data_IF_473729913262
#
_entry.id   IF_473729913262
#
_cell.length_a   1.000
_cell.length_b   1.000
_cell.length_c   1.000
_cell.angle_alpha   90.00
_cell.angle_beta   90.00
_cell.angle_gamma   90.00
#
_symmetry.space_group_name_H-M   'P 1'
#
loop_
_entity.id
_entity.type
_entity.pdbx_description
1 polymer ?
#
# COMPACT_ATOMS: atom_id res chain seq x y z
N UNK A 1 4.61 8.28 33.46
CA UNK A 1 3.99 7.22 34.35
C UNK A 1 4.43 6.10 33.50
N UNK A 2 5.17 4.81 34.65
CA UNK A 2 5.74 3.31 33.44
C UNK A 2 4.54 2.83 33.79
N UNK A 3 4.21 2.16 32.96
CA UNK A 3 2.93 0.95 34.01
C UNK A 3 3.75 -0.34 33.25
N UNK A 4 3.89 -1.33 34.34
CA UNK A 4 4.41 -2.72 34.56
C UNK A 4 3.31 -3.36 34.06
N UNK A 5 3.25 -4.56 33.90
CA UNK A 5 2.63 -5.47 32.95
C UNK A 5 2.36 -6.29 34.50
N UNK A 6 0.22 -6.63 34.19
CA UNK A 6 -0.46 -6.95 35.05
C UNK A 6 0.14 -8.03 35.53
N UNK A 7 0.61 -8.90 35.17
CA UNK A 7 0.89 -10.51 35.02
C UNK A 7 2.05 -10.67 34.03
N UNK A 8 2.88 -11.83 34.62
CA UNK A 8 4.38 -12.07 34.34
C UNK A 8 4.44 -12.88 32.49
N UNK A 9 4.72 -11.71 31.90
CA UNK A 9 4.28 -12.49 30.13
C UNK A 9 5.12 -14.17 29.77
N UNK A 10 6.58 -13.97 30.55
CA UNK A 10 7.32 -15.09 30.30
C UNK A 10 7.52 -15.90 31.27
N UNK A 11 7.03 -16.99 31.43
CA UNK A 11 7.36 -18.09 32.44
C UNK A 11 8.11 -19.23 31.87
N UNK A 12 8.79 -19.97 32.94
CA UNK A 12 9.93 -21.29 32.63
C UNK A 12 9.39 -22.27 31.93
N UNK A 13 8.23 -22.48 31.61
CA UNK A 13 7.29 -24.11 31.73
C UNK A 13 6.27 -23.77 30.55
N UNK A 14 6.15 -22.70 30.13
CA UNK A 14 5.36 -22.68 28.53
C UNK A 14 5.64 -23.41 27.07
N UNK A 15 5.23 -24.27 26.38
CA UNK A 15 5.38 -24.85 25.00
C UNK A 15 5.58 -23.82 23.76
N UNK A 16 5.14 -22.59 24.03
CA UNK A 16 5.39 -21.44 22.88
C UNK A 16 6.50 -20.55 22.87
N UNK A 17 6.35 -20.25 21.71
CA UNK A 17 7.64 -19.01 21.47
C UNK A 17 7.66 -18.16 21.97
N UNK A 18 8.28 -17.61 23.16
CA UNK A 18 8.40 -16.05 23.44
C UNK A 18 9.38 -15.93 23.44
N UNK A 19 9.47 -14.77 24.08
CA UNK A 19 11.01 -13.47 23.92
C UNK A 19 10.97 -12.16 24.63
N UNK A 20 12.15 -11.48 24.19
CA UNK A 20 11.88 -9.93 24.76
C UNK A 20 12.72 -8.94 23.58
N UNK A 21 11.99 -7.78 23.34
CA UNK A 21 12.47 -7.00 22.33
C UNK A 21 13.07 -5.75 23.02
N UNK A 22 14.16 -5.34 22.65
CA UNK A 22 15.07 -3.81 23.51
C UNK A 22 14.31 -3.05 22.26
N UNK A 23 13.64 -2.41 23.53
CA UNK A 23 12.70 -1.11 22.84
C UNK A 23 13.39 0.36 23.07
N UNK A 24 13.61 0.78 22.40
CA UNK A 24 14.45 2.23 22.77
C UNK A 24 12.78 3.28 23.05
N UNK A 25 12.27 3.37 22.09
CA UNK A 25 11.02 4.06 22.97
C UNK A 25 10.85 3.83 24.44
N UNK A 26 10.52 2.52 24.97
CA UNK A 26 10.58 2.18 26.14
C UNK A 26 11.82 2.32 26.86
N UNK A 27 13.21 2.65 26.67
CA UNK A 27 13.89 2.05 26.97
C UNK A 27 14.13 1.18 28.09
N UNK A 28 13.80 -0.09 27.93
CA UNK A 28 13.66 -1.19 28.48
C UNK A 28 13.05 -2.48 27.81
N UNK A 29 13.67 -4.01 28.09
CA UNK A 29 13.55 -4.95 27.33
C UNK A 29 11.47 -5.07 27.51
N UNK A 30 10.98 -5.74 26.34
CA UNK A 30 9.03 -5.35 26.19
C UNK A 30 8.86 -7.23 25.98
N UNK A 31 8.50 -7.97 27.18
CA UNK A 31 8.21 -9.03 26.82
C UNK A 31 7.26 -9.34 26.06
N UNK A 32 6.82 -10.45 25.32
CA UNK A 32 5.67 -11.02 24.49
C UNK A 32 5.87 -12.43 24.60
N UNK A 33 4.41 -13.15 24.40
CA UNK A 33 3.72 -14.38 24.63
C UNK A 33 3.88 -15.08 23.05
N UNK A 34 3.82 -14.27 21.75
CA UNK A 34 3.45 -14.99 20.41
C UNK A 34 4.32 -14.08 19.62
N UNK A 35 5.36 -14.62 18.50
CA UNK A 35 5.59 -14.29 17.62
C UNK A 35 4.87 -13.12 17.13
N UNK A 36 3.31 -13.58 16.46
CA UNK A 36 2.57 -11.91 16.55
C UNK A 36 2.62 -11.12 17.12
N UNK A 37 3.02 -10.88 18.50
CA UNK A 37 2.93 -10.15 19.03
C UNK A 37 4.52 -9.27 19.23
N UNK A 38 5.46 -10.14 18.97
CA UNK A 38 7.02 -9.66 18.55
C UNK A 38 6.73 -8.80 17.16
N UNK A 39 5.95 -8.97 16.38
CA UNK A 39 5.91 -8.34 15.08
C UNK A 39 5.31 -6.94 15.28
N UNK A 40 4.17 -7.48 16.34
CA UNK A 40 3.46 -5.92 16.24
C UNK A 40 3.72 -5.30 17.23
N UNK A 41 4.77 -5.62 18.01
CA UNK A 41 6.21 -4.78 18.69
C UNK A 41 7.26 -4.04 18.07
N UNK A 42 7.29 -4.51 16.78
CA UNK A 42 8.14 -3.50 15.49
C UNK A 42 7.30 -2.48 15.18
N UNK A 43 6.20 -2.92 14.64
CA UNK A 43 5.39 -1.89 14.34
C UNK A 43 5.08 -0.43 15.18
N UNK A 44 5.15 -0.97 16.68
CA UNK A 44 4.92 0.35 17.12
C UNK A 44 6.28 0.87 17.78
N UNK A 45 7.55 0.40 17.58
CA UNK A 45 8.38 0.83 17.62
C UNK A 45 9.02 1.58 16.41
N UNK A 46 8.85 1.15 15.33
CA UNK A 46 9.18 2.22 13.86
C UNK A 46 7.89 2.75 13.31
N UNK A 47 7.07 3.23 14.14
CA UNK A 47 5.94 3.89 14.14
C UNK A 47 5.99 5.42 14.73
N UNK A 48 6.21 7.10 13.78
CA UNK A 48 6.96 8.05 14.96
C UNK A 48 5.59 8.61 15.36
N UNK A 49 4.49 8.02 14.87
CA UNK A 49 3.36 8.81 15.88
C UNK A 49 3.18 7.49 17.21
N UNK A 50 3.98 6.60 17.21
CA UNK A 50 3.61 6.03 18.64
C UNK A 50 4.80 6.73 19.67
N UNK A 51 3.91 7.19 20.72
CA UNK A 51 4.95 7.93 21.93
C UNK A 51 5.96 6.69 23.10
N UNK A 52 4.64 5.83 23.25
CA UNK A 52 5.26 4.62 23.83
C UNK A 52 3.75 3.64 24.04
N UNK A 53 4.72 2.28 24.17
CA UNK A 53 3.52 1.07 23.96
C UNK A 53 4.25 -0.05 25.47
N UNK A 54 2.93 -0.20 26.19
CA UNK A 54 2.68 -1.34 27.26
C UNK A 54 2.22 -2.80 26.86
N UNK A 55 2.78 -3.99 27.51
CA UNK A 55 2.61 -4.97 27.31
C UNK A 55 1.81 -5.24 28.82
N UNK A 56 0.36 -5.92 27.66
CA UNK A 56 -0.22 -6.18 29.36
C UNK A 56 -0.63 -5.26 30.14
N UNK A 57 -1.32 -4.33 29.74
CA UNK A 57 -1.35 -2.85 30.67
C UNK A 57 -2.14 -2.44 31.54
N UNK A 58 -3.36 -3.67 31.23
CA UNK A 58 -4.62 -3.55 32.56
C UNK A 58 -5.47 -4.53 32.52
N UNK A 59 -6.42 -4.85 33.18
CA UNK A 59 -7.36 -6.13 33.54
C UNK A 59 -8.77 -5.23 32.99
N UNK A 60 -9.52 -5.53 31.62
CA UNK A 60 -10.15 -4.84 31.22
C UNK A 60 -11.38 -5.85 31.57
N UNK A 61 -12.91 -5.23 31.42
CA UNK A 61 -13.85 -6.19 31.73
C UNK A 61 -14.79 -5.84 30.24
N UNK A 62 -15.40 -6.92 30.29
CA UNK A 62 -16.92 -7.43 29.46
C UNK A 62 -18.03 -8.33 29.72
N UNK A 63 -18.39 -8.58 29.42
CA UNK A 63 -19.95 -9.41 29.92
C UNK A 63 -19.99 -9.92 28.39
N UNK A 64 -20.14 -11.34 29.11
CA UNK A 64 -20.56 -12.35 28.10
C UNK A 64 -21.83 -12.67 27.43
N UNK A 65 -22.21 -13.64 26.23
CA UNK A 65 -23.52 -13.84 25.61
C UNK A 65 -24.69 -13.86 26.73
N UNK A 66 -24.53 -14.39 27.90
CA UNK A 66 -25.18 -14.49 29.10
C UNK A 66 -25.33 -13.72 30.39
N UNK A 67 -24.80 -12.21 29.91
CA UNK A 67 -24.81 -10.58 30.86
C UNK A 67 -23.80 -11.02 32.04
N UNK A 68 -22.87 -12.61 32.07
CA UNK A 68 -21.90 -12.68 33.01
C UNK A 68 -20.55 -11.47 32.96
N UNK A 69 -20.63 -10.63 33.76
CA UNK A 69 -19.38 -10.38 34.24
C UNK A 69 -17.85 -11.26 33.91
N UNK A 70 -17.13 -10.76 32.92
CA UNK A 70 -15.70 -11.53 32.30
C UNK A 70 -14.70 -10.62 32.87
N UNK A 71 -13.26 -10.65 32.52
CA UNK A 71 -12.07 -9.88 32.50
C UNK A 71 -11.08 -10.63 31.53
N UNK A 72 -10.63 -9.45 30.80
CA UNK A 72 -9.21 -9.93 30.14
C UNK A 72 -8.33 -8.92 30.21
N UNK A 73 -7.11 -9.12 29.60
CA UNK A 73 -5.94 -8.71 29.66
C UNK A 73 -6.02 -8.19 28.19
N UNK A 74 -5.16 -6.51 27.46
CA UNK A 74 -5.60 -6.65 26.25
C UNK A 74 -3.52 -6.91 26.00
N UNK A 75 -3.31 -7.42 25.01
CA UNK A 75 -2.05 -7.55 24.44
C UNK A 75 -1.32 -6.34 24.70
N UNK A 76 -1.59 -5.34 24.29
CA UNK A 76 -0.77 -4.06 24.30
C UNK A 76 -1.74 -2.96 24.19
N UNK A 77 -0.77 -1.99 24.77
CA UNK A 77 -1.57 -0.20 24.97
C UNK A 77 -0.40 0.29 24.40
N UNK A 78 -1.30 1.02 23.64
CA UNK A 78 -0.24 2.09 22.40
C UNK A 78 -0.98 3.50 23.06
N UNK A 79 0.61 4.37 23.52
CA UNK A 79 0.12 6.00 23.18
C UNK A 79 0.61 6.61 22.34
N UNK A 80 -0.28 7.13 21.66
CA UNK A 80 0.10 8.27 20.54
C UNK A 80 0.92 9.72 21.08
N UNK A 81 1.53 10.37 19.92
CA UNK A 81 2.54 11.29 20.00
C UNK A 81 1.51 12.13 20.59
N UNK A 82 0.42 12.40 19.73
CA UNK A 82 -0.19 13.74 19.71
C UNK A 82 -1.31 13.66 20.81
N UNK A 83 -1.48 12.52 21.86
CA UNK A 83 -2.52 12.26 22.71
C UNK A 83 -3.66 11.00 22.23
N UNK A 84 -4.08 10.12 23.22
CA UNK A 84 -4.92 9.64 23.06
C UNK A 84 -4.49 7.83 23.50
N UNK A 85 -4.78 7.01 23.34
CA UNK A 85 -4.31 5.76 23.46
C UNK A 85 -5.25 4.61 22.64
N UNK A 86 -4.94 3.51 22.44
CA UNK A 86 -5.28 2.55 21.65
C UNK A 86 -5.01 1.02 22.73
N UNK A 87 -5.80 0.26 23.06
CA UNK A 87 -5.81 -1.28 23.50
C UNK A 87 -5.66 -2.07 22.17
N UNK A 88 -4.42 -3.41 22.61
CA UNK A 88 -4.66 -4.17 21.17
C UNK A 88 -4.93 -5.38 21.97
N UNK A 89 -5.05 -6.31 21.16
CA UNK A 89 -5.27 -7.39 21.18
C UNK A 89 -4.61 -8.18 19.84
N UNK A 90 -3.32 -9.22 19.95
CA UNK A 90 -3.23 -9.77 18.74
C UNK A 90 -3.33 -11.17 18.64
N UNK A 91 -3.39 -11.34 17.29
CA UNK A 91 -4.59 -13.09 17.00
C UNK A 91 -3.56 -13.20 15.75
N UNK A 92 -3.48 -14.50 15.13
CA UNK A 92 -3.18 -15.32 13.71
C UNK A 92 -4.46 -14.58 13.02
N UNK A 93 -3.99 -14.85 12.08
CA UNK A 93 -5.30 -14.53 10.68
C UNK A 93 -6.38 -15.58 10.85
N UNK A 94 -6.23 -16.98 11.34
CA UNK A 94 -7.10 -18.06 11.63
C UNK A 94 -7.81 -18.00 12.73
N UNK A 95 -7.08 -17.96 14.01
CA UNK A 95 -7.45 -17.60 14.79
C UNK A 95 -8.66 -16.36 15.18
N UNK A 96 -8.67 -14.92 14.69
CA UNK A 96 -9.34 -14.62 13.90
C UNK A 96 -10.16 -14.10 13.10
N UNK A 97 -10.28 -15.20 12.22
CA UNK A 97 -11.51 -15.97 11.80
C UNK A 97 -12.15 -16.72 12.50
N UNK A 98 -11.95 -17.66 13.10
CA UNK A 98 -12.88 -18.49 13.77
C UNK A 98 -13.85 -18.23 14.69
N UNK A 99 -14.87 -18.56 14.14
CA UNK A 99 -16.22 -17.79 14.51
C UNK A 99 -16.65 -17.70 16.14
N UNK A 100 -16.42 -18.60 17.28
CA UNK A 100 -16.43 -18.43 18.47
C UNK A 100 -15.38 -17.12 18.87
N UNK A 101 -14.42 -16.83 18.40
CA UNK A 101 -13.15 -16.12 18.86
C UNK A 101 -13.71 -14.95 18.21
N UNK A 102 -14.47 -14.91 16.86
CA UNK A 102 -14.71 -13.82 16.39
C UNK A 102 -15.88 -12.85 17.13
N UNK A 103 -16.43 -13.75 17.56
CA UNK A 103 -17.79 -13.10 18.36
C UNK A 103 -17.37 -12.78 20.10
N UNK A 104 -16.39 -13.13 20.58
CA UNK A 104 -15.58 -13.13 22.17
C UNK A 104 -14.85 -11.76 21.92
N UNK A 105 -14.39 -12.01 20.81
CA UNK A 105 -13.38 -10.38 20.23
C UNK A 105 -14.63 -9.02 20.02
N UNK A 106 -15.74 -9.53 19.35
CA UNK A 106 -16.71 -8.45 19.16
C UNK A 106 -17.57 -7.96 20.61
N UNK A 107 -17.65 -9.00 21.53
CA UNK A 107 -18.49 -8.38 22.67
C UNK A 107 -16.79 -7.63 23.65
N UNK A 108 -15.82 -8.23 23.42
CA UNK A 108 -14.71 -7.32 23.73
C UNK A 108 -14.62 -5.92 23.26
N UNK A 109 -14.81 -5.93 22.10
CA UNK A 109 -14.95 -4.36 21.52
C UNK A 109 -15.59 -3.69 21.72
N UNK A 110 -17.31 -4.16 21.62
CA UNK A 110 -18.09 -3.63 21.87
C UNK A 110 -18.18 -2.96 23.34
N UNK A 111 -17.56 -3.72 24.60
CA UNK A 111 -17.40 -3.21 26.01
C UNK A 111 -16.69 -2.17 25.95
N UNK A 112 -15.38 -2.33 25.37
CA UNK A 112 -14.36 -1.18 25.14
C UNK A 112 -14.71 0.49 24.92
N UNK A 113 -15.79 -0.09 23.67
CA UNK A 113 -16.06 1.57 22.86
C UNK A 113 -17.38 1.64 24.02
N UNK A 114 -17.70 1.14 24.86
CA UNK A 114 -19.17 1.64 25.76
C UNK A 114 -18.18 2.29 26.45
N UNK A 115 -17.41 1.98 26.90
CA UNK A 115 -16.26 2.77 27.95
C UNK A 115 -15.46 3.70 27.71
N UNK A 116 -15.72 4.18 26.06
CA UNK A 116 -14.64 5.03 25.56
C UNK A 116 -12.98 4.57 25.51
N UNK A 117 -13.11 3.18 25.46
CA UNK A 117 -11.72 3.09 24.99
C UNK A 117 -11.10 2.30 24.10
N UNK A 118 -10.52 3.35 23.05
CA UNK A 118 -10.11 2.32 21.68
C UNK A 118 -9.78 1.29 21.45
N UNK A 119 -10.13 0.31 21.10
CA UNK A 119 -9.85 -0.99 20.99
C UNK A 119 -9.49 -1.54 19.59
N UNK A 120 -8.20 -2.28 19.45
CA UNK A 120 -8.13 -2.81 18.13
C UNK A 120 -7.81 -4.54 18.08
N UNK A 121 -7.93 -5.32 17.13
CA UNK A 121 -7.81 -6.73 17.09
C UNK A 121 -6.63 -6.38 15.86
N UNK A 122 -5.57 -6.78 15.75
CA UNK A 122 -4.15 -7.09 15.04
C UNK A 122 -4.30 -8.62 14.82
N UNK A 123 -3.83 -8.34 13.30
CA UNK A 123 -3.29 -9.81 12.47
C UNK A 123 -2.52 -9.53 11.98
N UNK A 124 -1.65 -10.87 11.58
CA UNK A 124 -0.53 -10.52 10.82
C UNK A 124 -0.67 -10.11 9.17
N UNK A 125 -1.64 -10.15 8.88
CA UNK A 125 -2.26 -9.63 7.60
C UNK A 125 -2.10 -8.33 7.84
N UNK A 126 -2.32 -7.47 8.76
CA UNK A 126 -2.88 -6.32 9.40
C UNK A 126 -0.97 -5.52 9.53
N UNK A 127 -0.51 -6.65 10.18
CA UNK A 127 0.84 -5.51 10.67
C UNK A 127 1.91 -5.96 9.77
N UNK A 128 1.96 -6.95 8.92
CA UNK A 128 3.29 -7.47 7.81
C UNK A 128 2.58 -6.30 6.73
N UNK A 129 2.05 -5.27 6.49
CA UNK A 129 2.33 -4.39 5.47
C UNK A 129 3.92 -4.47 4.65
N UNK A 130 3.35 -4.81 3.41
CA UNK A 130 4.22 -5.27 2.91
C UNK A 130 5.04 -3.43 2.38
N UNK A 131 6.32 -3.30 1.97
CA UNK A 131 6.58 -1.86 1.66
C UNK A 131 7.05 -2.70 0.10
N UNK A 132 5.73 -2.00 -0.71
CA UNK A 132 6.79 -1.88 -2.34
C UNK A 132 7.00 -0.97 -2.43
N UNK A 133 8.44 -1.02 -3.62
CA UNK A 133 8.78 -0.04 -3.77
C UNK A 133 9.00 -0.34 -5.61
N UNK A 134 8.90 0.73 -6.31
CA UNK A 134 8.79 0.74 -7.90
C UNK A 134 10.51 1.00 -8.03
N UNK A 135 11.32 0.70 -8.90
CA UNK A 135 12.57 0.89 -9.78
C UNK A 135 11.74 1.55 -11.31
N UNK A 136 12.45 2.26 -11.58
CA UNK A 136 11.83 3.09 -12.78
C UNK A 136 13.46 3.19 -13.89
N UNK A 137 13.28 1.98 -14.93
CA UNK A 137 14.72 2.03 -15.25
C UNK A 137 13.77 2.31 -17.34
N UNK A 138 14.93 3.02 -17.95
CA UNK A 138 14.82 3.07 -19.08
C UNK A 138 15.18 2.52 -19.84
N UNK A 139 16.45 1.70 -19.36
CA UNK A 139 17.25 1.20 -20.59
C UNK A 139 16.97 -0.46 -20.78
N UNK A 140 15.43 -0.37 -20.96
CA UNK A 140 15.32 -2.29 -20.63
C UNK A 140 14.58 -2.83 -22.12
N UNK A 141 14.82 -1.82 -22.84
CA UNK A 141 14.21 -1.90 -24.39
C UNK A 141 14.60 -3.19 -24.85
N UNK A 142 16.02 -3.34 -24.56
CA UNK A 142 16.53 -5.24 -25.32
C UNK A 142 16.02 -5.87 -24.28
N UNK A 143 15.73 -6.27 -23.47
CA UNK A 143 15.50 -7.25 -22.32
C UNK A 143 14.08 -7.50 -22.77
N UNK A 144 13.30 -6.24 -22.84
CA UNK A 144 11.92 -6.47 -23.05
C UNK A 144 11.22 -7.31 -24.71
N UNK A 145 12.37 -6.74 -25.23
CA UNK A 145 12.09 -7.37 -26.81
C UNK A 145 12.39 -8.94 -27.08
N UNK A 146 13.88 -8.75 -26.21
CA UNK A 146 14.30 -10.45 -26.22
C UNK A 146 13.76 -11.41 -25.20
N UNK A 147 12.54 -10.81 -24.52
CA UNK A 147 11.64 -11.49 -23.84
C UNK A 147 9.99 -11.91 -24.22
N UNK A 148 10.22 -10.85 -25.33
CA UNK A 148 8.88 -10.95 -26.48
C UNK A 148 7.56 -10.14 -25.24
N UNK A 149 7.92 -9.20 -24.65
CA UNK A 149 7.66 -8.36 -23.74
C UNK A 149 6.71 -6.97 -24.72
N UNK A 150 7.90 -6.71 -25.60
CA UNK A 150 7.92 -5.35 -26.58
C UNK A 150 8.30 -5.81 -28.24
N UNK A 151 6.84 -5.60 -28.91
CA UNK A 151 7.03 -6.04 -30.57
C UNK A 151 8.51 -5.10 -30.57
N UNK A 152 8.64 -5.66 -32.21
CA UNK A 152 9.75 -4.81 -32.95
C UNK A 152 9.67 -3.61 -33.23
N UNK A 153 7.99 -2.94 -32.91
CA UNK A 153 7.57 -1.94 -33.85
C UNK A 153 7.54 -1.15 -32.60
N UNK A 154 7.43 -1.87 -31.43
CA UNK A 154 7.31 -0.49 -29.74
C UNK A 154 6.09 -1.13 -29.52
N UNK A 155 4.85 -2.46 -30.00
CA UNK A 155 4.08 -2.53 -29.06
C UNK A 155 4.09 -3.87 -28.14
N UNK A 156 3.46 -3.04 -26.98
CA UNK A 156 3.41 -3.72 -25.85
C UNK A 156 2.69 -5.33 -25.98
N UNK A 157 3.34 -6.30 -25.35
CA UNK A 157 2.49 -7.63 -25.31
C UNK A 157 1.82 -7.88 -23.91
N UNK A 158 3.21 -7.82 -23.00
CA UNK A 158 2.72 -8.48 -21.89
C UNK A 158 3.74 -7.58 -20.78
N UNK A 159 3.40 -8.40 -19.43
CA UNK A 159 4.04 -7.67 -18.47
C UNK A 159 5.72 -8.68 -18.09
N UNK A 160 7.04 -8.58 -17.47
CA UNK A 160 7.95 -9.84 -17.33
C UNK A 160 6.93 -10.11 -15.86
N UNK A 161 6.58 -11.84 -16.19
CA UNK A 161 6.25 -11.78 -14.62
C UNK A 161 7.25 -12.49 -13.71
N UNK A 162 6.66 -12.81 -12.80
CA UNK A 162 7.46 -12.66 -11.41
C UNK A 162 8.24 -14.19 -11.61
N UNK A 163 7.67 -14.86 -12.22
CA UNK A 163 8.59 -16.14 -12.64
C UNK A 163 9.48 -16.13 -13.42
N UNK A 164 9.44 -14.97 -14.50
CA UNK A 164 10.23 -15.23 -15.87
C UNK A 164 10.90 -14.25 -15.73
N UNK A 165 11.78 -13.60 -14.57
CA UNK A 165 12.72 -12.74 -14.59
C UNK A 165 13.81 -13.74 -14.16
N UNK A 166 15.03 -13.95 -14.90
CA UNK A 166 16.05 -14.98 -14.83
C UNK A 166 16.96 -14.59 -14.26
N UNK A 167 17.89 -15.59 -13.32
CA UNK A 167 18.98 -15.03 -12.54
C UNK A 167 19.99 -13.81 -13.03
N UNK A 168 20.51 -14.18 -14.59
CA UNK A 168 21.21 -13.14 -14.99
C UNK A 168 20.83 -11.47 -14.63
N UNK A 169 19.38 -11.57 -14.98
CA UNK A 169 18.81 -10.24 -14.85
C UNK A 169 19.04 -9.76 -13.63
N UNK A 170 18.36 -10.71 -12.13
CA UNK A 170 18.81 -10.44 -11.20
C UNK A 170 19.68 -10.26 -10.31
N UNK A 171 20.72 -10.99 -10.85
CA UNK A 171 22.44 -10.38 -10.77
C UNK A 171 22.71 -8.82 -11.16
N UNK A 172 22.64 -8.55 -12.14
CA UNK A 172 22.59 -7.10 -12.62
C UNK A 172 21.58 -6.17 -12.11
N UNK A 173 20.20 -6.49 -11.57
CA UNK A 173 19.95 -5.47 -11.20
C UNK A 173 20.61 -5.43 -9.22
N UNK A 174 20.76 -6.73 -8.73
CA UNK A 174 21.51 -6.32 -7.79
C UNK A 174 22.97 -5.64 -7.39
N UNK A 175 23.87 -5.88 -8.38
CA UNK A 175 24.95 -4.83 -8.43
C UNK A 175 25.17 -3.61 -8.98
N UNK A 176 23.78 -3.21 -9.71
CA UNK A 176 23.15 -1.49 -9.63
C UNK A 176 22.98 -1.56 -8.41
N UNK A 177 22.11 -1.93 -7.18
CA UNK A 177 21.66 -1.53 -5.81
C UNK A 177 22.27 -0.47 -4.97
N UNK A 178 24.21 -0.51 -5.08
CA UNK A 178 24.75 0.30 -4.39
C UNK A 178 24.28 2.03 -4.58
N UNK A 179 24.78 1.75 -5.88
CA UNK A 179 24.83 3.20 -6.53
C UNK A 179 23.58 4.14 -6.57
N UNK A 180 22.76 3.05 -6.47
CA UNK A 180 21.26 4.05 -7.21
C UNK A 180 20.44 3.99 -5.87
N UNK A 181 20.80 3.09 -4.97
CA UNK A 181 20.17 3.58 -3.77
C UNK A 181 20.37 4.02 -1.97
N UNK A 182 20.29 4.67 -1.26
CA UNK A 182 20.52 5.00 -0.24
C UNK A 182 20.67 3.72 0.19
N UNK A 183 21.81 3.52 1.35
CA UNK A 183 22.37 2.19 2.71
C UNK A 183 21.12 2.08 2.85
N UNK A 184 20.40 2.85 3.18
CA UNK A 184 18.92 2.46 4.79
C UNK A 184 18.25 1.74 3.76
N UNK A 185 18.07 1.77 2.71
CA UNK A 185 17.11 1.12 1.31
C UNK A 185 17.73 0.11 0.61
N UNK A 186 18.97 0.34 0.73
CA UNK A 186 19.89 -0.86 -0.02
C UNK A 186 19.52 -2.45 0.21
N UNK A 187 19.89 -2.43 1.54
CA UNK A 187 18.97 -4.48 2.04
C UNK A 187 17.46 -4.33 1.72
N UNK A 188 16.44 -3.73 1.60
CA UNK A 188 15.20 -3.98 1.71
C UNK A 188 15.11 -3.77 0.10
N UNK A 189 15.58 -3.35 -0.95
CA UNK A 189 15.75 -3.59 -2.51
C UNK A 189 16.54 -4.89 -2.80
N UNK A 190 17.67 -5.15 -2.03
CA UNK A 190 18.49 -6.18 -2.36
C UNK A 190 17.11 -7.95 -2.35
N UNK A 191 16.29 -7.31 -0.98
CA UNK A 191 15.74 -8.63 -0.30
C UNK A 191 14.68 -8.48 -1.75
N UNK A 192 13.97 -7.94 -1.74
CA UNK A 192 13.29 -7.20 -3.07
C UNK A 192 13.48 -8.23 -4.54
N UNK A 193 14.32 -7.67 -5.06
CA UNK A 193 14.84 -8.46 -5.90
C UNK A 193 15.24 -9.87 -5.97
N UNK A 194 16.17 -10.06 -5.06
CA UNK A 194 16.80 -11.68 -5.13
C UNK A 194 15.09 -12.93 -4.74
N UNK A 195 13.90 -12.10 -4.58
CA UNK A 195 13.38 -12.99 -4.36
C UNK A 195 11.69 -12.91 -5.57
N UNK A 196 12.33 -14.50 -5.99
CA UNK A 196 11.51 -15.16 -6.57
C UNK A 196 9.81 -15.31 -7.18
N UNK A 197 9.00 -14.27 -6.22
CA UNK A 197 7.76 -14.38 -6.25
C UNK A 197 7.31 -12.88 -5.85
N UNK A 198 7.91 -11.96 -5.46
CA UNK A 198 7.55 -10.89 -5.26
C UNK A 198 8.14 -9.97 -6.22
N UNK A 199 9.11 -9.87 -7.54
CA UNK A 199 9.57 -8.79 -8.56
C UNK A 199 8.63 -9.38 -9.56
N UNK A 200 8.05 -8.27 -9.89
CA UNK A 200 7.44 -8.25 -11.54
C UNK A 200 8.38 -6.58 -12.41
N UNK A 201 8.55 -7.02 -13.40
CA UNK A 201 8.77 -6.11 -14.63
C UNK A 201 7.69 -5.61 -15.24
N UNK A 202 6.95 -4.50 -15.33
CA UNK A 202 6.11 -3.43 -16.15
C UNK A 202 6.49 -2.88 -17.37
N UNK A 203 6.14 -3.15 -18.91
CA UNK A 203 6.60 -1.55 -19.81
C UNK A 203 5.83 -0.36 -19.31
N UNK A 204 6.25 0.74 -19.47
CA UNK A 204 5.54 1.59 -19.16
C UNK A 204 4.44 1.93 -20.17
N UNK A 205 3.73 2.14 -20.50
CA UNK A 205 2.33 2.20 -21.71
C UNK A 205 1.85 3.68 -21.41
N UNK A 206 1.81 4.46 -22.64
CA UNK A 206 1.19 5.49 -22.55
C UNK A 206 0.04 5.74 -23.57
N UNK A 207 -0.85 5.56 -24.26
CA UNK A 207 -2.05 5.80 -24.79
C UNK A 207 -2.51 7.34 -25.04
N UNK A 208 -2.62 7.65 -26.07
CA UNK A 208 -3.53 9.01 -26.64
C UNK A 208 -4.90 8.84 -27.29
N UNK A 209 -6.29 8.53 -26.57
CA UNK A 209 -6.67 8.47 -27.53
C UNK A 209 -7.35 9.64 -28.19
N UNK A 210 -7.61 9.17 -29.70
CA UNK A 210 -8.54 9.89 -30.44
C UNK A 210 -10.12 10.20 -29.96
N UNK A 211 -10.59 9.07 -29.41
CA UNK A 211 -12.08 8.64 -29.28
C UNK A 211 -12.26 7.35 -27.82
N UNK A 212 -13.30 8.02 -27.21
CA UNK A 212 -13.59 7.10 -26.15
C UNK A 212 -14.98 6.17 -26.74
N UNK A 213 -15.69 6.58 -27.86
CA UNK A 213 -17.22 5.58 -28.16
C UNK A 213 -16.79 5.21 -29.33
N UNK A 214 -17.45 4.21 -30.05
CA UNK A 214 -18.17 3.91 -31.02
C UNK A 214 -19.17 3.52 -31.24
N UNK A 215 -20.22 3.96 -32.00
CA UNK A 215 -21.53 3.27 -31.78
C UNK A 215 -22.05 3.13 -30.24
N UNK A 216 -22.56 1.73 -29.97
CA UNK A 216 -22.84 1.35 -28.90
C UNK A 216 -21.52 1.07 -27.64
N UNK A 217 -20.56 1.20 -28.35
CA UNK A 217 -19.47 0.94 -27.48
C UNK A 217 -19.03 1.61 -26.48
N UNK A 218 -18.16 2.11 -25.14
CA UNK A 218 -17.45 2.55 -24.94
C UNK A 218 -16.27 2.19 -24.02
N UNK A 219 -15.41 3.10 -24.36
CA UNK A 219 -14.04 2.60 -23.38
C UNK A 219 -13.63 3.38 -22.29
N UNK A 220 -13.57 2.85 -20.99
CA UNK A 220 -13.18 3.84 -19.65
C UNK A 220 -11.63 2.98 -18.93
N UNK A 221 -11.02 3.59 -18.24
CA UNK A 221 -9.70 3.71 -17.42
C UNK A 221 -8.02 2.77 -17.88
N UNK A 222 -7.90 2.31 -17.82
CA UNK A 222 -6.81 1.97 -18.26
C UNK A 222 -6.38 1.51 -20.40
N UNK A 223 -8.00 1.15 -20.32
CA UNK A 223 -8.40 1.26 -21.48
C UNK A 223 -8.60 2.33 -22.71
N UNK A 224 -8.87 3.29 -21.98
CA UNK A 224 -9.42 4.47 -22.82
C UNK A 224 -7.68 4.99 -22.42
N UNK A 225 -7.36 5.60 -21.49
CA UNK A 225 -5.98 6.14 -21.35
C UNK A 225 -5.26 5.89 -20.12
N UNK A 226 -4.43 4.36 -20.81
CA UNK A 226 -3.00 4.16 -19.85
C UNK A 226 -1.92 5.50 -20.02
N UNK A 227 -1.89 5.51 -18.52
CA UNK A 227 -0.52 6.88 -18.01
C UNK A 227 0.52 6.65 -17.62
N UNK A 228 1.77 6.85 -17.39
CA UNK A 228 2.55 6.57 -16.79
C UNK A 228 2.43 6.18 -15.00
N UNK A 229 2.60 5.41 -14.47
CA UNK A 229 2.38 4.87 -12.88
C UNK A 229 3.18 6.43 -11.92
N UNK A 230 4.27 7.31 -12.46
CA UNK A 230 4.77 8.32 -12.32
C UNK A 230 3.33 9.13 -11.80
N UNK A 231 2.79 9.44 -12.90
CA UNK A 231 1.31 10.13 -12.65
C UNK A 231 0.52 10.48 -10.90
N UNK A 232 0.68 8.86 -10.45
CA UNK A 232 -0.14 8.79 -9.61
C UNK A 232 -1.79 8.86 -9.37
N UNK A 233 -2.19 8.95 -10.77
CA UNK A 233 -3.59 9.22 -10.98
C UNK A 233 -4.43 8.75 -11.73
N UNK A 234 -3.94 6.97 -12.54
CA UNK A 234 -4.95 6.19 -13.04
C UNK A 234 -5.94 5.61 -12.56
N UNK A 235 -5.98 4.99 -11.16
CA UNK A 235 -7.18 4.81 -10.65
C UNK A 235 -7.97 5.80 -10.42
N UNK A 236 -7.89 6.63 -10.09
CA UNK A 236 -8.75 8.17 -9.63
C UNK A 236 -9.65 8.39 -10.88
N UNK A 237 -8.59 8.24 -12.01
CA UNK A 237 -9.63 8.10 -13.25
C UNK A 237 -10.51 7.54 -13.72
N UNK A 238 -9.82 6.44 -13.66
CA UNK A 238 -10.67 5.50 -13.95
C UNK A 238 -12.42 5.27 -13.38
N UNK A 239 -11.93 5.81 -11.84
CA UNK A 239 -13.13 5.91 -11.39
C UNK A 239 -14.18 6.85 -11.63
N UNK A 240 -13.45 8.24 -11.90
CA UNK A 240 -14.40 9.44 -12.56
C UNK A 240 -14.96 8.81 -14.22
N UNK A 241 -14.12 7.79 -14.88
CA UNK A 241 -14.79 7.52 -15.88
C UNK A 241 -16.15 6.73 -15.55
N UNK A 242 -16.09 5.56 -14.47
CA UNK A 242 -17.49 4.94 -14.72
C UNK A 242 -18.30 5.96 -13.83
N UNK A 243 -18.08 7.36 -12.83
CA UNK A 243 -18.69 7.51 -12.55
C UNK A 243 -19.80 8.44 -14.08
N UNK A 244 -18.61 9.50 -14.74
CA UNK A 244 -19.34 10.28 -15.62
C UNK A 244 -20.47 9.19 -16.62
N UNK A 245 -19.52 8.02 -17.29
CA UNK A 245 -20.42 7.15 -17.66
C UNK A 245 -21.74 6.79 -17.06
N UNK A 246 -21.75 6.38 -15.75
CA UNK A 246 -23.28 5.69 -15.25
C UNK A 246 -23.97 7.07 -15.32
N UNK A 247 -23.48 8.24 -14.93
CA UNK A 247 -24.33 9.53 -15.17
C UNK A 247 -25.25 9.36 -16.64
N UNK A 248 -24.50 9.30 -17.68
CA UNK A 248 -24.95 9.68 -18.91
C UNK A 248 -25.44 8.58 -19.70
N UNK A 249 -25.78 7.67 -18.88
CA UNK A 249 -26.84 6.32 -18.84
C UNK A 249 -27.92 6.54 -18.10
N UNK A 250 -27.15 6.87 -17.27
CA UNK A 250 -29.00 6.81 -16.02
C UNK A 250 -29.88 8.48 -16.51
N UNK A 251 -28.85 9.34 -17.29
CA UNK A 251 -30.10 10.77 -18.05
C UNK A 251 -30.41 10.37 -18.92
N UNK A 252 -29.96 8.78 -19.78
CA UNK A 252 -30.90 8.85 -21.24
C UNK A 252 -32.16 8.77 -21.35
N UNK A 253 -32.56 9.51 -22.47
CA UNK A 253 -34.20 9.54 -22.25
C UNK A 253 -34.79 8.22 -23.31
N UNK A 254 -36.09 7.90 -22.99
CA UNK A 254 -36.32 6.70 -23.64
C UNK A 254 -36.41 6.76 -25.14
N UNK A 255 -36.01 7.94 -25.71
CA UNK A 255 -36.24 8.18 -27.20
C UNK A 255 -34.38 8.43 -27.62
N UNK A 256 -33.49 8.28 -26.34
CA UNK A 256 -32.38 8.32 -26.97
C UNK A 256 -31.89 7.17 -27.36
N UNK A 257 -30.72 7.28 -28.78
CA UNK A 257 -30.20 5.69 -28.57
C UNK A 257 -29.06 5.82 -27.72
N UNK A 258 -28.41 4.71 -27.69
CA UNK A 258 -27.23 4.48 -26.57
C UNK A 258 -26.05 5.14 -27.24
N UNK A 259 -25.81 5.42 -28.72
CA UNK A 259 -24.54 5.50 -29.03
C UNK A 259 -24.80 7.70 -28.91
N UNK A 260 -25.59 8.07 -28.65
CA UNK A 260 -25.77 9.18 -28.32
C UNK A 260 -25.91 9.48 -26.74
N UNK A 261 -26.09 8.92 -26.32
CA UNK A 261 -25.99 8.79 -24.61
C UNK A 261 -24.49 8.74 -24.41
N UNK A 262 -23.75 7.41 -24.98
CA UNK A 262 -22.14 7.07 -25.07
C UNK A 262 -21.55 9.01 -25.60
N UNK A 263 -21.75 9.38 -26.81
CA UNK A 263 -21.22 10.33 -27.43
C UNK A 263 -21.01 11.87 -26.13
N UNK A 264 -22.57 12.19 -24.98
CA UNK A 264 -22.34 12.98 -24.50
C UNK A 264 -20.86 12.72 -22.99
N UNK A 265 -20.84 11.07 -22.71
CA UNK A 265 -19.52 10.81 -21.85
C UNK A 265 -18.72 11.32 -22.71
N UNK A 266 -18.08 10.76 -24.16
CA UNK A 266 -17.06 11.23 -24.61
C UNK A 266 -17.04 12.59 -24.63
N UNK A 267 -17.56 13.46 -25.30
CA UNK A 267 -17.48 14.89 -24.91
C UNK A 267 -17.17 15.34 -23.54
N UNK A 268 -17.81 15.27 -22.45
CA UNK A 268 -17.28 15.66 -21.63
C UNK A 268 -15.81 14.42 -20.82
N UNK A 269 -15.43 13.93 -21.08
CA UNK A 269 -13.97 13.18 -20.42
C UNK A 269 -13.12 12.77 -21.74
N UNK A 270 -13.28 13.20 -23.48
CA UNK A 270 -12.34 13.01 -24.12
C UNK A 270 -11.09 14.36 -23.83
N UNK A 271 -11.61 15.47 -23.37
CA UNK A 271 -10.56 16.55 -23.26
C UNK A 271 -9.79 16.50 -22.34
N UNK A 272 -10.24 16.23 -21.17
CA UNK A 272 -9.39 15.95 -19.93
C UNK A 272 -8.30 14.74 -19.82
N UNK A 273 -8.84 13.46 -20.59
CA UNK A 273 -8.33 12.20 -20.54
C UNK A 273 -7.18 12.84 -21.47
N UNK A 274 -7.08 13.70 -22.80
CA UNK A 274 -5.81 13.56 -23.79
C UNK A 274 -5.10 14.81 -22.81
N UNK A 275 -5.78 15.29 -21.67
CA UNK A 275 -4.86 16.48 -21.01
C UNK A 275 -3.81 15.58 -20.61
N UNK A 276 -4.69 14.91 -19.84
CA UNK A 276 -3.98 14.00 -18.53
C UNK A 276 -2.93 13.17 -19.53
N UNK A 277 -3.40 12.19 -20.62
CA UNK A 277 -2.28 11.79 -21.23
C UNK A 277 -0.55 12.37 -21.43
N UNK A 278 -1.19 13.60 -22.27
CA UNK A 278 -0.09 14.74 -22.62
C UNK A 278 0.82 14.81 -21.74
N UNK A 279 0.29 15.34 -20.81
CA UNK A 279 0.94 15.42 -19.25
C UNK A 279 1.96 14.28 -18.65
N UNK A 280 1.29 13.27 -19.20
CA UNK A 280 2.05 11.75 -18.69
C UNK A 280 3.09 11.63 -19.52
N UNK A 281 3.24 11.76 -20.73
CA UNK A 281 3.88 11.83 -21.75
C UNK A 281 4.93 12.46 -21.27
N UNK A 282 4.95 14.44 -21.14
CA UNK A 282 5.97 14.81 -20.51
C UNK A 282 6.38 14.70 -19.50
N UNK A 283 6.00 14.16 -18.70
CA UNK A 283 7.02 13.54 -17.33
C UNK A 283 7.63 12.55 -18.20
N UNK A 284 6.99 11.11 -18.18
CA UNK A 284 7.78 10.16 -19.27
C UNK A 284 9.39 11.01 -19.78
N UNK A 285 8.93 11.78 -21.08
CA UNK A 285 10.41 12.22 -21.53
C UNK A 285 11.19 13.20 -20.54
N UNK A 286 10.44 13.74 -19.53
CA UNK A 286 11.61 13.91 -18.75
C UNK A 286 12.56 13.47 -17.68
N UNK A 287 12.11 12.07 -17.26
CA UNK A 287 12.57 11.18 -16.93
C UNK A 287 13.13 10.42 -17.68
N UNK A 288 13.32 10.02 -18.97
CA UNK A 288 14.07 9.41 -19.89
C UNK A 288 15.01 10.31 -20.23
N UNK A 289 15.06 11.60 -20.16
CA UNK A 289 16.51 12.55 -20.90
C UNK A 289 17.24 12.62 -19.72
N UNK A 290 16.72 12.79 -18.21
CA UNK A 290 17.28 12.35 -17.03
C UNK A 290 18.15 11.18 -16.82
N UNK A 291 17.44 10.03 -16.84
CA UNK A 291 18.40 9.15 -16.92
C UNK A 291 19.28 8.94 -18.11
N UNK A 292 18.95 9.25 -19.41
CA UNK A 292 19.88 9.25 -20.42
C UNK A 292 21.62 9.95 -20.18
N UNK A 293 21.43 11.34 -19.15
CA UNK A 293 22.46 12.19 -19.05
C UNK A 293 22.04 13.13 -20.29
N UNK A 294 21.21 13.37 -21.36
CA UNK A 294 20.56 14.39 -21.84
C UNK A 294 20.01 15.20 -20.81
N UNK A 295 20.42 16.69 -20.57
CA UNK A 295 20.15 18.17 -19.95
C UNK A 295 20.15 17.94 -18.64
N UNK A 296 21.19 18.83 -18.46
CA UNK A 296 21.12 19.76 -17.33
C UNK A 296 21.97 20.99 -17.83
N UNK A 297 21.15 21.29 -18.49
CA UNK A 297 21.36 23.08 -19.15
C UNK A 297 20.44 23.81 -18.07
N UNK A 298 20.50 24.39 -17.10
CA UNK A 298 20.04 25.05 -15.93
C UNK A 298 18.96 25.98 -16.74
N UNK A 299 17.19 26.02 -16.39
CA UNK A 299 16.59 26.74 -15.67
C UNK A 299 16.25 26.71 -14.75
N UNK A 300 16.70 28.13 -14.24
CA UNK A 300 16.38 28.40 -12.60
C UNK A 300 15.21 28.29 -12.56
N UNK A 301 15.23 27.59 -11.01
CA UNK A 301 13.80 27.73 -10.92
C UNK A 301 14.09 28.38 -9.70
N UNK A 302 13.06 30.46 -10.25
CA UNK A 302 13.01 31.29 -9.30
C UNK A 302 11.85 30.60 -8.49
N UNK A 303 12.24 30.63 -7.28
CA UNK A 303 11.05 30.37 -6.46
C UNK A 303 10.60 31.59 -6.24
N UNK A 304 9.09 32.03 -6.16
CA UNK A 304 8.29 33.23 -5.98
C UNK A 304 8.74 33.41 -4.72
N UNK A 305 9.71 34.93 -4.18
CA UNK A 305 9.94 35.45 -2.92
C UNK A 305 8.41 35.58 -2.31
N UNK A 306 7.76 35.04 -1.48
CA UNK A 306 6.72 35.81 -0.47
C UNK A 306 7.46 37.26 -0.30
N UNK A 307 7.17 38.08 -0.26
CA UNK A 307 7.82 39.36 0.55
C UNK A 307 6.79 39.65 1.43
N UNK A 308 7.39 40.53 2.74
CA UNK A 308 6.91 40.53 3.65
C UNK A 308 5.25 41.09 4.28
#
# INVERSE_FOLDING_TARGET
>A
MSITPVRRVVTRSGLHIRGKFPSRKMSRMVEWESPFEADAIRLFEFNPGVRAFYSQPSVEHYHDAFGTARSFIPDFRVDWLHGGSLLVEVKSDADAAYPPTQHLLGLKAMAMQLQGKPYRVLTPTQIKSQVTFAWFDAHRDVLLRATNRLTPEGYLMSTLGRSSIDKDIRSELLSMIPSLWPDVWAEAVAIGVQSTTSLSGAPIAEYLPERLVSGPLAIVGDAAHVVSPMTGSGFATGVDDAALLSRALAERRHDESMAAALLRYENARLPYTRALVAHSRQLSARYVNHASGVDLVQEDYHSPRTTP
#
